data_IF_342508950179
#
_entry.id   IF_342508950179
#
_cell.length_a   1.000
_cell.length_b   1.000
_cell.length_c   1.000
_cell.angle_alpha   90.00
_cell.angle_beta   90.00
_cell.angle_gamma   90.00
#
_symmetry.space_group_name_H-M   'P 1'
#
loop_
_entity.id
_entity.type
_entity.pdbx_description
1 polymer ?
#
# COMPACT_ATOMS: atom_id res chain seq x y z
N UNK A 1 8.35 -48.95 21.11
CA UNK A 1 8.07 -47.53 21.77
C UNK A 1 8.39 -46.23 21.30
N UNK A 2 7.67 -45.92 20.36
CA UNK A 2 7.91 -44.86 19.67
C UNK A 2 8.07 -43.12 21.00
N UNK A 3 9.01 -42.57 20.80
CA UNK A 3 8.99 -41.62 22.16
C UNK A 3 8.67 -40.27 20.86
N UNK A 4 7.43 -39.77 20.53
CA UNK A 4 7.02 -38.70 19.71
C UNK A 4 8.25 -37.34 21.05
N UNK A 5 9.14 -37.04 20.48
CA UNK A 5 9.21 -35.89 21.00
C UNK A 5 7.88 -34.66 20.58
N UNK A 6 7.75 -33.90 21.58
CA UNK A 6 6.49 -32.76 21.25
C UNK A 6 7.31 -31.34 20.57
N UNK A 7 6.50 -31.66 18.42
CA UNK A 7 7.26 -30.96 17.79
C UNK A 7 6.09 -29.31 18.88
N UNK A 8 7.22 -28.59 18.95
CA UNK A 8 6.63 -27.04 18.94
C UNK A 8 6.28 -26.40 17.83
N UNK A 9 4.92 -26.29 17.66
CA UNK A 9 3.76 -26.09 16.27
C UNK A 9 4.26 -24.42 17.10
N UNK A 10 4.59 -24.27 16.27
CA UNK A 10 5.04 -22.47 16.33
C UNK A 10 3.17 -21.82 16.50
N UNK A 11 2.99 -21.04 17.47
CA UNK A 11 1.57 -20.15 17.73
C UNK A 11 1.27 -19.96 16.39
N UNK A 12 0.18 -20.25 16.08
CA UNK A 12 -0.67 -20.05 14.60
C UNK A 12 -0.70 -18.33 14.09
N UNK A 13 0.64 -18.76 13.07
CA UNK A 13 1.63 -17.53 12.53
C UNK A 13 0.67 -16.54 11.70
N UNK A 14 -0.77 -17.44 11.51
CA UNK A 14 -1.27 -16.02 10.51
C UNK A 14 -2.02 -14.79 10.86
N UNK A 15 -2.26 -14.61 12.35
CA UNK A 15 -2.53 -13.23 13.45
C UNK A 15 -1.71 -12.24 13.07
N UNK A 16 -0.43 -12.85 13.71
CA UNK A 16 0.72 -11.92 13.33
C UNK A 16 1.13 -11.09 11.88
N UNK A 17 0.59 -12.42 10.64
CA UNK A 17 1.27 -12.10 9.39
C UNK A 17 -0.10 -10.71 9.26
N UNK A 18 -1.05 -11.39 9.75
CA UNK A 18 -2.59 -10.45 9.26
C UNK A 18 -2.25 -8.98 9.96
N UNK A 19 -1.72 -9.25 11.27
CA UNK A 19 -1.44 -7.74 12.32
C UNK A 19 -0.45 -7.01 11.12
N UNK A 20 0.75 -7.32 10.72
CA UNK A 20 1.53 -7.37 9.52
C UNK A 20 1.09 -6.57 8.77
N UNK A 21 0.28 -7.04 7.70
CA UNK A 21 -0.44 -6.82 6.68
C UNK A 21 -1.66 -5.18 7.10
N UNK A 22 -2.17 -5.47 8.10
CA UNK A 22 -3.27 -4.75 8.49
C UNK A 22 -1.97 -3.27 8.67
N UNK A 23 -1.38 -3.48 9.49
CA UNK A 23 -0.17 -2.05 9.53
C UNK A 23 0.19 -1.61 8.44
N UNK A 24 0.70 -2.37 7.33
CA UNK A 24 1.22 -1.64 6.39
C UNK A 24 -0.15 -1.61 5.54
N UNK A 25 -1.31 -1.27 5.07
CA UNK A 25 -2.28 -1.47 4.58
C UNK A 25 -2.63 -0.06 5.72
N UNK A 26 -2.95 0.26 6.49
CA UNK A 26 -3.52 1.39 7.27
C UNK A 26 -2.21 2.54 7.05
N UNK A 27 -0.80 2.25 6.97
CA UNK A 27 0.14 3.15 6.96
C UNK A 27 -0.13 3.83 5.57
N UNK A 28 -0.70 3.11 4.87
CA UNK A 28 -0.31 3.73 2.87
C UNK A 28 -1.88 4.66 3.01
N UNK A 29 -3.13 3.92 3.12
CA UNK A 29 -4.25 4.72 2.98
C UNK A 29 -3.73 5.95 4.40
N UNK A 30 -3.59 5.87 5.18
CA UNK A 30 -3.91 7.02 6.08
C UNK A 30 -2.58 7.68 5.91
N UNK A 31 -1.52 8.06 5.56
CA UNK A 31 -0.51 8.66 4.84
C UNK A 31 -0.42 9.44 3.46
N UNK A 32 -0.82 8.46 2.80
CA UNK A 32 -0.77 8.61 0.84
C UNK A 32 -2.00 8.92 0.43
N UNK A 33 -3.09 7.96 1.06
CA UNK A 33 -4.19 8.36 0.15
C UNK A 33 -5.11 9.59 0.63
N UNK A 34 -5.50 9.73 2.02
CA UNK A 34 -6.07 10.51 3.03
C UNK A 34 -5.10 11.97 3.45
N UNK A 35 -3.93 11.64 3.83
CA UNK A 35 -3.38 12.98 3.91
C UNK A 35 -3.22 13.89 2.61
N UNK A 36 -3.14 13.22 1.67
CA UNK A 36 -2.95 14.24 0.60
C UNK A 36 -4.10 15.59 0.53
N UNK A 37 -5.07 14.91 0.97
CA UNK A 37 -6.70 16.11 0.56
C UNK A 37 -6.33 17.17 1.87
N UNK A 38 -5.58 16.53 3.07
CA UNK A 38 -5.60 17.13 3.91
C UNK A 38 -4.96 18.53 3.71
N UNK A 39 -3.28 17.65 3.10
CA UNK A 39 -2.51 18.98 2.97
C UNK A 39 -2.81 19.71 1.87
N UNK A 40 -3.57 19.49 1.11
CA UNK A 40 -3.88 20.13 0.40
C UNK A 40 -3.50 21.70 -0.23
N UNK A 41 -4.84 21.97 0.81
CA UNK A 41 -5.10 23.54 1.39
C UNK A 41 -3.91 24.23 1.75
N UNK A 42 -2.99 23.76 2.40
CA UNK A 42 -1.91 24.21 2.56
C UNK A 42 -0.52 24.44 1.58
N UNK A 43 -0.68 23.40 0.97
CA UNK A 43 0.45 23.33 -0.42
C UNK A 43 -0.14 24.43 -1.16
N UNK A 44 -1.26 24.79 -2.01
CA UNK A 44 -2.10 25.76 -2.65
C UNK A 44 -1.54 27.22 -2.13
N UNK A 45 -1.68 27.65 -0.64
CA UNK A 45 -1.23 28.77 0.56
C UNK A 45 0.43 28.97 0.00
N UNK A 46 1.21 27.74 0.33
CA UNK A 46 2.37 28.12 0.27
C UNK A 46 3.32 28.12 -0.64
N UNK A 47 2.89 27.40 -1.18
CA UNK A 47 3.54 27.50 -2.98
C UNK A 47 2.66 28.60 -3.79
N UNK A 48 1.73 28.96 -3.98
CA UNK A 48 0.64 29.64 -4.41
C UNK A 48 0.43 29.04 -5.75
N UNK A 49 0.14 27.47 -5.48
CA UNK A 49 -0.59 26.92 -6.72
C UNK A 49 -2.12 26.79 -6.40
N UNK A 50 -2.49 26.53 -8.14
CA UNK A 50 -4.15 26.69 -8.20
C UNK A 50 -4.92 24.90 -7.57
N UNK A 51 -5.93 24.92 -7.24
CA UNK A 51 -6.66 24.05 -7.06
C UNK A 51 -6.45 22.96 -7.70
N UNK A 52 -6.72 23.60 -9.20
CA UNK A 52 -7.07 22.64 -10.19
C UNK A 52 -5.81 21.71 -10.01
N UNK A 53 -4.42 22.42 -10.02
CA UNK A 53 -3.40 22.38 -10.33
C UNK A 53 -2.75 20.84 -9.21
N UNK A 54 -3.19 21.25 -7.85
CA UNK A 54 -2.77 20.28 -6.90
C UNK A 54 -3.77 19.14 -6.99
N UNK A 55 -5.04 19.11 -7.81
CA UNK A 55 -5.94 17.79 -8.00
C UNK A 55 -5.63 17.21 -8.83
N UNK A 56 -4.63 16.99 -10.32
CA UNK A 56 -3.93 16.24 -10.64
C UNK A 56 -3.29 15.35 -10.30
N UNK A 57 -2.33 15.66 -9.59
CA UNK A 57 -1.41 14.58 -8.77
C UNK A 57 -2.27 13.28 -8.78
N UNK A 58 -3.66 13.68 -7.53
CA UNK A 58 -4.60 12.82 -7.20
C UNK A 58 -5.06 11.46 -8.44
N UNK A 59 -5.41 12.63 -9.26
CA UNK A 59 -6.03 12.00 -10.21
C UNK A 59 -4.89 10.73 -10.86
N UNK A 60 -3.72 11.46 -11.10
CA UNK A 60 -2.62 10.28 -11.41
C UNK A 60 -2.39 9.30 -10.47
N UNK A 61 -2.47 9.28 -9.34
CA UNK A 61 -2.28 8.12 -8.21
C UNK A 61 -3.62 7.25 -8.31
N UNK A 62 -4.63 7.32 -8.91
CA UNK A 62 -5.71 7.12 -8.94
C UNK A 62 -6.02 5.94 -10.33
N UNK A 63 -5.71 6.55 -11.40
CA UNK A 63 -4.72 6.25 -13.11
C UNK A 63 -4.00 5.06 -12.60
N UNK A 64 -2.95 5.39 -11.92
CA UNK A 64 -1.55 4.42 -11.91
C UNK A 64 -2.39 3.28 -11.22
N UNK A 65 -2.71 3.78 -9.99
CA UNK A 65 -3.40 2.40 -8.88
C UNK A 65 -3.94 1.59 -9.57
N UNK A 66 -5.16 2.14 -10.11
CA UNK A 66 -6.15 1.24 -10.90
C UNK A 66 -5.90 0.58 -12.22
N UNK A 67 -4.89 0.94 -13.07
CA UNK A 67 -4.60 0.75 -14.66
C UNK A 67 -3.71 -0.55 -14.19
N UNK A 68 -2.76 -0.50 -13.08
CA UNK A 68 -1.77 -1.54 -12.81
C UNK A 68 -2.68 -2.14 -11.43
N UNK A 69 -3.73 -2.54 -11.39
CA UNK A 69 -4.54 -3.61 -10.41
C UNK A 69 -4.82 -5.32 -11.03
N UNK A 70 -4.45 -4.81 -12.61
CA UNK A 70 -4.25 -6.13 -13.05
C UNK A 70 -2.95 -6.57 -13.23
N UNK A 71 -2.29 -6.12 -13.26
CA UNK A 71 -0.39 -6.26 -13.45
C UNK A 71 -0.05 -6.70 -12.03
N UNK A 72 -0.99 -6.08 -11.34
CA UNK A 72 0.07 -6.32 -9.13
C UNK A 72 -0.60 -7.97 -9.50
N UNK A 73 -2.24 -8.12 -9.88
CA UNK A 73 -3.05 -9.84 -9.30
C UNK A 73 -1.82 -10.92 -10.34
N UNK A 74 -1.39 -10.37 -11.32
CA UNK A 74 -0.38 -11.38 -12.01
C UNK A 74 1.09 -11.71 -11.42
N UNK A 75 1.86 -10.27 -11.36
CA UNK A 75 2.60 -10.25 -10.18
C UNK A 75 2.92 -11.09 -8.80
N UNK A 76 1.29 -11.07 -8.29
CA UNK A 76 1.14 -11.75 -6.59
C UNK A 76 1.22 -13.35 -7.14
N UNK A 77 0.63 -13.52 -8.14
CA UNK A 77 0.26 -14.83 -8.93
C UNK A 77 1.78 -15.60 -8.70
N UNK A 78 2.72 -15.03 -9.62
CA UNK A 78 3.90 -15.59 -10.09
C UNK A 78 5.28 -15.07 -8.89
N UNK A 79 5.16 -14.20 -8.48
CA UNK A 79 5.87 -13.85 -7.07
C UNK A 79 5.43 -13.73 -5.67
N UNK A 80 4.58 -13.85 -5.53
CA UNK A 80 3.65 -14.31 -4.04
C UNK A 80 3.66 -12.53 -3.34
N UNK A 81 2.67 -12.51 -2.75
CA UNK A 81 1.79 -11.25 -1.92
C UNK A 81 3.40 -10.68 -1.39
N UNK A 82 4.05 -11.38 -0.25
CA UNK A 82 4.34 -10.68 0.28
C UNK A 82 5.70 -9.78 -0.51
N UNK A 83 5.97 -10.69 -1.53
CA UNK A 83 6.94 -9.70 -2.22
C UNK A 83 6.38 -7.95 -2.55
N UNK A 84 5.61 -8.44 -3.23
CA UNK A 84 4.81 -6.89 -3.98
C UNK A 84 4.28 -5.87 -2.60
N UNK A 85 3.41 -6.46 -1.82
CA UNK A 85 3.45 -5.60 -0.53
C UNK A 85 5.01 -5.43 -0.13
N UNK A 86 5.92 -5.64 0.31
CA UNK A 86 7.34 -5.23 0.05
C UNK A 86 8.20 -3.85 -0.72
N UNK A 87 7.46 -4.50 -1.91
CA UNK A 87 7.79 -3.32 -2.86
C UNK A 87 7.56 -2.14 -3.06
N UNK A 88 5.95 -2.66 -3.04
CA UNK A 88 4.69 -0.97 -2.80
C UNK A 88 5.61 -0.51 -1.70
N UNK A 89 5.31 -0.86 -0.70
CA UNK A 89 5.35 0.21 0.82
C UNK A 89 6.88 1.08 0.43
N UNK A 90 7.90 0.06 -0.03
CA UNK A 90 9.60 0.82 -0.41
C UNK A 90 9.35 1.62 -1.43
N UNK A 91 8.56 1.85 -2.35
CA UNK A 91 7.89 2.58 -3.44
C UNK A 91 7.35 4.06 -2.51
N UNK A 92 6.55 3.35 -1.78
CA UNK A 92 5.75 4.56 -1.15
C UNK A 92 6.17 5.53 -0.29
N UNK A 93 7.60 4.88 0.50
CA UNK A 93 8.16 5.37 1.33
C UNK A 93 8.80 6.25 0.85
N UNK A 94 9.56 5.90 -0.36
CA UNK A 94 10.29 6.54 -0.88
C UNK A 94 9.74 7.90 -1.79
N UNK A 95 8.39 7.22 -2.20
CA UNK A 95 7.28 8.54 -2.59
C UNK A 95 7.22 9.81 -1.69
N UNK A 96 6.87 9.34 -0.37
CA UNK A 96 6.76 10.43 0.93
C UNK A 96 7.94 11.13 1.23
N UNK A 97 8.97 10.39 1.36
CA UNK A 97 10.79 10.97 1.61
C UNK A 97 10.27 11.79 0.37
N UNK A 98 10.35 12.28 -1.42
CA UNK A 98 10.69 13.01 -2.57
C UNK A 98 9.71 14.27 -1.65
N UNK A 99 8.65 13.58 -1.19
CA UNK A 99 7.72 14.43 -0.93
C UNK A 99 8.02 15.54 0.12
N UNK A 100 8.90 15.49 0.87
CA UNK A 100 9.47 16.69 1.95
C UNK A 100 10.00 17.16 1.40
N UNK A 101 10.64 16.82 0.12
CA UNK A 101 11.90 17.92 -0.61
C UNK A 101 11.40 18.50 -1.77
N UNK A 102 9.49 18.86 -1.78
CA UNK A 102 9.05 19.42 -3.16
C UNK A 102 9.15 20.99 -3.16
N UNK A 103 9.44 21.14 -3.84
CA UNK A 103 9.45 23.17 -4.82
C UNK A 103 9.15 23.24 -5.86
N UNK A 104 8.57 22.43 -6.56
CA UNK A 104 8.04 22.51 -7.93
C UNK A 104 7.09 21.57 -8.13
N UNK A 105 5.80 21.80 -8.78
CA UNK A 105 4.34 20.74 -8.68
C UNK A 105 4.79 19.66 -9.67
N UNK A 106 5.71 19.44 -10.76
CA UNK A 106 5.91 18.10 -11.45
C UNK A 106 6.73 17.15 -10.39
N UNK A 107 7.34 17.55 -9.06
CA UNK A 107 7.65 16.44 -8.21
C UNK A 107 6.47 15.92 -7.36
N UNK A 108 5.53 16.80 -7.40
CA UNK A 108 3.82 16.31 -6.47
C UNK A 108 3.57 15.49 -7.70
N UNK A 109 3.88 15.53 -9.20
CA UNK A 109 3.06 14.82 -10.08
C UNK A 109 3.86 13.24 -9.78
N UNK A 110 4.99 13.20 -9.51
CA UNK A 110 6.19 12.01 -9.56
C UNK A 110 6.24 11.73 -8.26
N UNK A 111 6.37 11.92 -7.05
CA UNK A 111 6.14 11.38 -6.12
C UNK A 111 4.99 10.81 -5.25
N UNK A 112 4.03 11.45 -5.27
CA UNK A 112 2.53 11.70 -5.33
C UNK A 112 2.02 10.66 -6.26
N UNK A 113 2.26 11.08 -7.65
CA UNK A 113 0.99 10.29 -9.03
C UNK A 113 1.37 9.32 -8.79
N UNK A 114 3.09 9.11 -9.22
CA UNK A 114 3.24 8.28 -9.86
C UNK A 114 3.76 7.26 -9.11
N UNK A 115 4.82 7.68 -8.05
CA UNK A 115 5.36 6.57 -6.52
C UNK A 115 4.32 6.06 -5.53
N UNK A 116 3.10 6.93 -5.38
CA UNK A 116 2.20 6.73 -4.29
C UNK A 116 1.35 5.76 -5.73
N UNK A 117 0.88 5.86 -6.80
CA UNK A 117 -0.16 5.06 -7.78
C UNK A 117 0.82 3.65 -7.59
N UNK A 118 2.16 3.72 -7.66
CA UNK A 118 2.31 2.51 -7.86
C UNK A 118 2.47 1.69 -6.21
N UNK A 119 3.02 2.32 -5.48
CA UNK A 119 2.74 1.69 -4.35
C UNK A 119 1.55 0.85 -3.83
N UNK A 120 -0.01 1.92 -4.13
CA UNK A 120 -1.02 1.45 -4.30
C UNK A 120 -1.16 0.32 -4.94
N UNK A 121 -1.07 0.46 -6.37
CA UNK A 121 -1.24 -1.09 -7.30
C UNK A 121 -0.60 -2.11 -6.64
N UNK A 122 0.88 -2.09 -6.34
CA UNK A 122 1.47 -3.48 -5.50
C UNK A 122 0.79 -4.05 -4.00
N UNK A 123 0.84 -2.78 -3.21
CA UNK A 123 0.49 -3.26 -2.05
C UNK A 123 -0.74 -3.02 -1.26
N UNK A 124 -1.35 -2.29 -2.16
CA UNK A 124 -3.31 -2.41 -1.33
C UNK A 124 -3.83 -3.27 -1.82
N UNK A 125 -5.31 -3.19 -1.73
CA UNK A 125 -6.53 -4.36 -1.82
C UNK A 125 -6.41 -5.29 -1.83
N UNK A 126 -5.89 -6.13 -2.93
CA UNK A 126 -5.67 -7.28 -3.91
C UNK A 126 -4.65 -8.39 -2.84
N UNK A 127 -3.56 -7.52 -2.84
CA UNK A 127 -2.17 -8.34 -2.10
C UNK A 127 -2.34 -8.74 -0.89
N UNK A 128 -3.07 -7.72 0.13
CA UNK A 128 -3.62 -8.00 1.46
C UNK A 128 -4.38 -9.21 1.44
N UNK A 129 -5.43 -8.89 0.40
CA UNK A 129 -6.63 -10.34 0.32
C UNK A 129 -6.46 -11.38 -0.10
N UNK A 130 -5.46 -11.42 -1.00
CA UNK A 130 -4.51 -12.63 -1.48
C UNK A 130 -4.33 -13.24 -0.09
N UNK A 131 -3.04 -12.57 0.76
CA UNK A 131 -2.58 -13.38 1.76
C UNK A 131 -3.60 -13.77 2.72
N UNK A 132 -4.45 -12.76 3.28
CA UNK A 132 -5.42 -13.22 4.13
C UNK A 132 -6.39 -14.61 3.63
N UNK A 133 -6.91 -14.50 2.47
CA UNK A 133 -7.75 -15.81 2.04
C UNK A 133 -6.88 -17.04 2.02
N UNK A 134 -5.14 -17.04 2.24
CA UNK A 134 -4.91 -18.23 2.29
C UNK A 134 -4.36 -18.58 3.37
N UNK A 135 -4.34 -17.38 4.16
CA UNK A 135 -4.15 -18.52 5.72
C UNK A 135 -5.51 -18.23 6.45
N UNK A 136 -6.75 -18.07 6.01
CA UNK A 136 -8.06 -18.43 6.74
C UNK A 136 -9.08 -18.23 5.82
N UNK A 137 -8.93 -19.73 5.36
CA UNK A 137 -10.22 -20.43 4.97
C UNK A 137 -11.58 -20.49 5.59
N UNK A 138 -11.19 -21.18 6.89
CA UNK A 138 -12.02 -21.21 8.01
C UNK A 138 -13.29 -19.46 8.83
N UNK A 139 -12.23 -19.03 9.25
CA UNK A 139 -12.51 -17.01 9.64
C UNK A 139 -12.10 -16.15 8.52
N UNK A 140 -12.53 -16.49 7.46
CA UNK A 140 -12.05 -15.22 6.12
C UNK A 140 -13.02 -14.12 6.65
N UNK A 141 -14.26 -13.75 6.47
CA UNK A 141 -15.57 -12.71 6.75
C UNK A 141 -14.75 -12.48 8.14
N UNK A 142 -13.90 -13.06 9.39
CA UNK A 142 -13.67 -12.19 10.80
C UNK A 142 -11.94 -11.42 10.17
N UNK A 143 -11.45 -12.00 9.57
CA UNK A 143 -10.09 -11.41 8.68
C UNK A 143 -9.98 -10.17 7.89
N UNK A 144 -11.26 -10.13 7.18
CA UNK A 144 -11.20 -9.42 5.84
C UNK A 144 -12.13 -8.35 6.60
N UNK A 145 -13.13 -8.71 7.26
CA UNK A 145 -14.04 -7.16 8.06
C UNK A 145 -13.60 -6.38 8.96
#
# INVERSE_FOLDING_TARGET
>A
MIHSSPSTQPAFSGWTTLAGVMLAYGAICGNVTYAFGVFLPSMGESFGWSRSALSGPYTLFLIIGGMLGPLAGVTVARFGARKNIVLGNVIAALGLLGMSQVLEIWQVYLFFGVMGGLGLAFAEFLSATTVINHWFIRKRSLALG
#
